data_IF_247570110070
#
_entry.id   IF_247570110070
#
_cell.length_a   1.000
_cell.length_b   1.000
_cell.length_c   1.000
_cell.angle_alpha   90.00
_cell.angle_beta   90.00
_cell.angle_gamma   90.00
#
_symmetry.space_group_name_H-M   'P 1'
#
loop_
_entity.id
_entity.type
_entity.pdbx_description
1 polymer ?
#
# COMPACT_ATOMS: atom_id res chain seq x y z
N UNK A 1 15.25 23.52 29.08
CA UNK A 1 15.66 22.87 27.95
C UNK A 1 14.62 21.62 27.98
N UNK A 2 13.61 21.41 26.99
CA UNK A 2 12.60 20.12 26.47
C UNK A 2 13.32 19.92 25.32
N UNK A 3 13.91 18.44 25.15
CA UNK A 3 14.16 18.35 23.94
C UNK A 3 13.08 18.07 22.79
N UNK A 4 12.90 19.04 21.55
CA UNK A 4 12.06 18.75 20.51
C UNK A 4 12.16 17.63 19.55
N UNK A 5 11.49 16.49 19.92
CA UNK A 5 11.11 14.87 18.78
C UNK A 5 10.58 15.90 18.31
N UNK A 6 10.97 16.56 16.84
CA UNK A 6 10.18 16.84 15.64
C UNK A 6 10.17 15.52 15.06
N UNK A 7 9.77 14.33 15.35
CA UNK A 7 9.69 13.13 14.01
C UNK A 7 9.10 13.61 13.11
N UNK A 8 9.37 14.09 12.44
CA UNK A 8 8.76 14.70 10.99
C UNK A 8 9.36 13.72 9.78
N UNK A 9 8.83 12.60 10.11
CA UNK A 9 8.76 10.97 8.95
C UNK A 9 7.98 11.76 8.49
N UNK A 10 8.34 12.35 7.29
CA UNK A 10 7.31 13.37 5.52
C UNK A 10 7.02 11.91 5.28
N UNK A 11 5.85 11.43 5.18
CA UNK A 11 5.44 10.52 4.42
C UNK A 11 5.62 10.61 2.75
N UNK A 12 6.38 9.73 2.29
CA UNK A 12 6.45 9.67 0.73
C UNK A 12 5.87 9.29 0.34
N UNK A 13 5.12 9.49 -0.98
CA UNK A 13 4.27 9.12 -1.97
C UNK A 13 4.42 7.45 -2.69
N UNK A 14 4.11 6.78 -2.73
CA UNK A 14 4.25 5.42 -3.43
C UNK A 14 3.37 5.43 -4.16
N UNK A 15 4.05 5.74 -5.47
CA UNK A 15 3.03 5.36 -6.86
C UNK A 15 2.81 4.01 -7.33
N UNK A 16 1.76 3.85 -7.38
CA UNK A 16 1.21 2.76 -7.69
C UNK A 16 0.45 3.01 -9.47
N UNK A 17 1.09 2.05 -10.25
CA UNK A 17 0.90 1.59 -11.32
C UNK A 17 0.55 0.28 -11.65
N UNK A 18 -0.43 0.13 -12.91
CA UNK A 18 -1.39 -1.27 -13.06
C UNK A 18 -2.50 -1.01 -13.27
N UNK A 19 -3.75 -1.86 -13.39
CA UNK A 19 -4.86 -1.66 -14.34
C UNK A 19 -5.93 -1.48 -12.48
N UNK A 20 -6.74 -0.48 -12.52
CA UNK A 20 -7.78 -0.45 -11.46
C UNK A 20 -9.08 -0.14 -12.09
N UNK A 21 -9.77 -0.87 -12.62
CA UNK A 21 -11.17 -0.61 -13.25
C UNK A 21 -11.71 -1.22 -12.45
N UNK A 22 -13.20 0.19 -11.97
CA UNK A 22 -14.30 0.08 -11.09
C UNK A 22 -15.87 -0.11 -12.36
N UNK A 23 -16.29 -1.08 -11.76
CA UNK A 23 -17.72 -0.58 -12.56
C UNK A 23 -18.50 0.37 -12.64
N UNK A 24 -18.13 1.59 -12.18
CA UNK A 24 -19.35 2.79 -11.98
C UNK A 24 -18.31 3.65 -13.16
N UNK A 25 -19.09 4.30 -14.07
CA UNK A 25 -19.22 5.34 -14.94
C UNK A 25 -18.50 6.20 -15.24
N UNK A 26 -17.88 6.98 -13.70
CA UNK A 26 -17.34 8.27 -13.67
C UNK A 26 -16.04 8.28 -12.67
N UNK A 27 -15.16 8.79 -13.61
CA UNK A 27 -13.69 8.83 -12.71
C UNK A 27 -13.89 7.98 -11.42
N UNK A 28 -13.50 6.94 -11.54
CA UNK A 28 -13.22 5.79 -10.34
C UNK A 28 -12.26 6.18 -9.63
N UNK A 29 -11.84 6.53 -8.62
CA UNK A 29 -10.93 7.20 -8.09
C UNK A 29 -9.99 6.17 -7.86
N UNK A 30 -8.98 5.52 -8.21
CA UNK A 30 -7.83 4.93 -8.04
C UNK A 30 -6.80 4.96 -6.60
N UNK A 31 -7.01 3.68 -5.99
CA UNK A 31 -5.97 3.43 -4.83
C UNK A 31 -4.79 4.49 -5.16
N UNK A 32 -4.82 5.01 -3.61
CA UNK A 32 -3.35 6.08 -3.37
C UNK A 32 -2.56 4.95 -2.29
N UNK A 33 -1.03 5.19 -2.30
CA UNK A 33 -0.56 4.76 -1.00
C UNK A 33 0.81 6.00 -1.00
N UNK A 34 1.15 5.82 0.61
CA UNK A 34 2.15 6.48 1.01
C UNK A 34 2.58 5.57 2.29
N UNK A 35 4.00 6.49 2.27
CA UNK A 35 4.77 5.23 3.47
C UNK A 35 6.03 6.12 4.16
N UNK A 36 5.99 5.74 5.39
CA UNK A 36 7.31 5.87 6.44
C UNK A 36 7.80 4.78 6.82
N UNK A 37 8.93 5.02 7.62
CA UNK A 37 10.01 4.21 8.05
C UNK A 37 8.75 2.84 8.98
N UNK A 38 7.60 3.31 9.30
CA UNK A 38 7.16 2.37 10.22
C UNK A 38 5.96 1.28 9.20
N UNK A 39 5.36 2.25 8.54
CA UNK A 39 4.15 1.41 8.08
C UNK A 39 3.67 2.23 6.32
N UNK A 40 3.00 1.52 5.62
CA UNK A 40 2.14 1.80 4.24
C UNK A 40 1.26 1.87 4.76
N UNK A 41 1.00 3.40 4.52
CA UNK A 41 -0.74 3.84 4.58
C UNK A 41 -1.57 3.68 2.76
N UNK A 42 -2.77 3.14 2.71
CA UNK A 42 -3.38 3.09 1.16
C UNK A 42 -4.41 3.44 1.50
N UNK A 43 -5.22 4.38 0.78
CA UNK A 43 -6.42 5.10 0.60
C UNK A 43 -7.20 4.12 -0.55
N UNK A 44 -8.49 3.48 -0.50
CA UNK A 44 -9.23 3.51 -1.00
C UNK A 44 -10.41 3.67 -1.28
N UNK A 45 -10.61 4.76 -2.38
CA UNK A 45 -12.05 5.41 -2.28
C UNK A 45 -13.16 5.02 -3.02
N UNK A 46 -12.90 4.19 -2.93
CA UNK A 46 -14.18 2.90 -3.69
C UNK A 46 -14.22 1.14 -2.70
N UNK A 47 -14.08 1.20 -2.07
CA UNK A 47 -14.08 -0.35 -1.23
C UNK A 47 -15.44 -0.97 -2.14
N UNK A 48 -15.09 -1.94 -2.49
CA UNK A 48 -16.44 -3.02 -3.14
C UNK A 48 -15.86 -4.28 -3.60
N UNK A 49 -14.44 -4.68 -2.87
CA UNK A 49 -14.54 -6.18 -2.67
C UNK A 49 -13.22 -6.41 -1.77
N UNK A 50 -12.48 -7.38 -1.98
CA UNK A 50 -11.57 -8.01 -0.84
C UNK A 50 -10.58 -7.36 -1.19
N UNK A 51 -9.10 -7.13 -1.15
CA UNK A 51 -8.10 -7.07 -1.42
C UNK A 51 -7.11 -7.53 -0.47
N UNK A 52 -5.88 -7.82 -1.74
CA UNK A 52 -4.34 -9.16 -1.07
C UNK A 52 -3.74 -8.05 -1.29
N UNK A 53 -2.57 -7.50 -0.30
CA UNK A 53 -1.44 -7.05 -0.18
C UNK A 53 -0.51 -8.03 -0.10
N UNK A 54 0.72 -7.74 -1.31
CA UNK A 54 1.77 -8.77 -1.52
C UNK A 54 3.01 -7.48 -1.44
N UNK A 55 3.84 -7.94 -0.11
CA UNK A 55 5.33 -7.23 -0.46
C UNK A 55 6.39 -8.22 -0.58
N UNK A 56 7.00 -8.03 -1.74
CA UNK A 56 8.22 -8.74 -2.42
C UNK A 56 9.67 -7.78 -2.01
N UNK A 57 10.85 -8.58 -1.54
CA UNK A 57 12.22 -7.59 -1.35
C UNK A 57 12.36 -8.15 -2.95
N UNK A 58 13.53 -7.49 -2.84
CA UNK A 58 14.30 -7.05 -4.19
C UNK A 58 14.82 -8.45 -4.58
N UNK A 59 14.66 -10.17 -3.96
CA UNK A 59 15.46 -11.26 -4.25
C UNK A 59 14.13 -12.09 -4.71
N UNK A 60 13.28 -11.30 -4.65
CA UNK A 60 11.99 -11.84 -4.89
C UNK A 60 11.18 -12.90 -4.22
N UNK A 61 11.65 -12.65 -2.54
CA UNK A 61 11.06 -13.16 -1.16
C UNK A 61 9.98 -12.70 -1.14
N UNK A 62 8.69 -13.11 -0.72
CA UNK A 62 7.12 -13.05 -0.07
C UNK A 62 7.48 -12.22 1.60
N UNK A 63 7.62 -11.19 1.38
CA UNK A 63 8.17 -10.54 3.27
C UNK A 63 6.88 -10.51 3.86
N UNK A 64 5.52 -9.96 3.19
CA UNK A 64 4.54 -10.08 3.81
C UNK A 64 2.89 -10.36 2.59
N UNK A 65 2.09 -10.99 3.06
CA UNK A 65 0.78 -11.13 2.49
C UNK A 65 -0.41 -10.91 3.32
N UNK A 66 -1.34 -10.27 3.07
CA UNK A 66 -2.48 -10.26 4.19
C UNK A 66 -3.62 -9.76 2.85
N UNK A 67 -4.26 -10.32 3.38
CA UNK A 67 -6.14 -10.03 2.47
C UNK A 67 -6.84 -9.48 3.55
N UNK A 68 -7.06 -8.31 2.86
CA UNK A 68 -8.33 -7.22 3.60
C UNK A 68 -9.67 -7.25 2.93
N UNK A 69 -11.18 -7.88 4.07
CA UNK A 69 -12.38 -7.72 3.62
C UNK A 69 -12.39 -6.50 3.14
N UNK A 70 -13.95 -6.63 2.27
CA UNK A 70 -14.13 -5.65 1.36
C UNK A 70 -14.69 -4.15 2.68
N UNK A 71 -15.08 -4.66 3.83
CA UNK A 71 -15.37 -3.44 4.86
C UNK A 71 -13.93 -3.15 4.98
N UNK A 72 -13.03 -3.31 5.22
CA UNK A 72 -11.68 -2.84 5.78
C UNK A 72 -10.67 -2.56 4.66
N UNK A 73 -10.79 -2.05 3.60
CA UNK A 73 -10.51 -2.27 2.47
C UNK A 73 -10.07 -0.19 1.96
N UNK A 74 -11.28 0.60 2.55
CA UNK A 74 -11.13 1.68 2.35
C UNK A 74 -9.93 2.02 2.85
N UNK A 75 -9.41 2.23 4.16
CA UNK A 75 -8.51 2.72 4.69
C UNK A 75 -7.28 1.55 5.52
N UNK A 76 -6.44 1.29 5.10
CA UNK A 76 -5.39 -0.16 4.84
C UNK A 76 -3.85 0.25 5.60
N UNK A 77 -3.47 -0.64 6.81
CA UNK A 77 -2.19 -0.26 7.70
C UNK A 77 -1.32 -1.03 7.34
N UNK A 78 0.08 -1.40 6.73
CA UNK A 78 0.60 -1.87 6.52
C UNK A 78 2.19 -1.99 7.57
N UNK A 79 2.30 -2.61 8.56
CA UNK A 79 3.51 -2.64 9.15
C UNK A 79 4.83 -2.95 8.73
N UNK A 80 5.85 -2.05 8.42
CA UNK A 80 6.92 -2.65 7.92
C UNK A 80 8.17 -1.79 8.21
N UNK A 81 8.28 -1.52 9.73
CA UNK A 81 9.11 -1.28 10.72
C UNK A 81 9.90 -2.07 10.87
N UNK A 82 10.10 -3.87 10.81
CA UNK A 82 10.57 -4.80 11.02
C UNK A 82 11.46 -5.16 9.47
N UNK A 83 10.99 -4.71 8.62
CA UNK A 83 11.99 -5.07 7.05
C UNK A 83 13.03 -4.04 7.01
N UNK A 84 14.25 -4.89 6.87
CA UNK A 84 15.57 -4.38 6.66
C UNK A 84 15.49 -3.29 5.53
N UNK A 85 16.67 -2.85 5.57
CA UNK A 85 16.73 -1.63 4.31
C UNK A 85 16.93 -2.24 2.86
N UNK A 86 16.47 -1.56 1.96
CA UNK A 86 16.55 -2.72 0.74
C UNK A 86 14.70 -1.45 0.16
N UNK A 87 14.98 -2.21 -1.25
CA UNK A 87 13.99 -2.27 -2.15
C UNK A 87 12.99 -3.15 -2.11
N UNK A 88 11.79 -3.25 -2.42
CA UNK A 88 10.55 -3.56 -1.83
C UNK A 88 9.66 -3.45 -3.34
N UNK A 89 8.44 -4.34 -4.24
CA UNK A 89 7.45 -4.16 -4.74
C UNK A 89 6.35 -4.48 -3.22
N UNK A 90 5.71 -3.12 -3.42
CA UNK A 90 4.07 -4.16 -3.31
C UNK A 90 3.27 -3.77 -4.09
N UNK A 91 2.27 -5.17 -4.36
CA UNK A 91 1.56 -5.28 -4.93
C UNK A 91 -0.09 -5.80 -4.32
N UNK A 92 -1.11 -4.67 -4.98
CA UNK A 92 -2.41 -4.91 -4.69
C UNK A 92 -3.01 -5.76 -5.91
N UNK A 93 -4.02 -6.79 -5.14
CA UNK A 93 -4.94 -7.33 -5.98
C UNK A 93 -5.91 -7.55 -5.56
N UNK A 94 -7.13 -7.60 -6.56
CA UNK A 94 -8.27 -8.32 -5.94
C UNK A 94 -9.17 -9.25 -6.71
N UNK A 95 -10.01 -9.63 -6.54
CA UNK A 95 -10.73 -11.16 -7.27
C UNK A 95 -11.79 -10.81 -8.67
N UNK A 96 -11.52 -9.58 -9.13
CA UNK A 96 -12.30 -8.56 -9.81
C UNK A 96 -10.95 -9.41 -11.60
N UNK A 97 -9.86 -9.29 -11.02
CA UNK A 97 -8.68 -8.91 -11.86
C UNK A 97 -7.65 -7.67 -12.02
N UNK A 98 -8.28 -6.90 -11.08
CA UNK A 98 -7.76 -5.69 -10.96
C UNK A 98 -6.07 -5.61 -9.92
N UNK A 99 -5.45 -5.12 -10.58
CA UNK A 99 -3.82 -5.20 -9.49
C UNK A 99 -3.27 -3.47 -9.63
N UNK A 100 -2.42 -3.34 -8.68
CA UNK A 100 -1.37 -1.72 -8.58
C UNK A 100 -0.37 -2.37 -8.17
N UNK A 101 0.74 -2.11 -8.63
CA UNK A 101 2.52 -2.24 -7.94
C UNK A 101 2.77 -0.74 -8.15
N UNK A 102 3.49 -0.79 -6.79
CA UNK A 102 4.71 -0.14 -6.38
C UNK A 102 5.74 -0.20 -5.69
N UNK A 103 7.13 0.42 -6.30
CA UNK A 103 8.70 0.20 -5.80
C UNK A 103 8.42 0.90 -4.38
N UNK A 104 8.83 0.58 -3.42
CA UNK A 104 9.62 1.26 -1.90
C UNK A 104 10.66 1.32 -1.51
N UNK A 105 11.27 1.78 -1.16
CA UNK A 105 12.83 1.88 -0.20
C UNK A 105 12.76 2.19 1.11
N UNK A 106 12.88 1.38 2.12
CA UNK A 106 13.47 1.29 3.16
C UNK A 106 14.96 1.89 3.68
#
# INVERSE_FOLDING_TARGET
MQNIYAFSETTKNLPLNGRWEVKARSLSPIPTASYDSQSIYIENPSPNCDITITITSSTGEEVYRQTFSESQTAYMVIRIGNLTSGQYTLQMANNQGNYLTGVFGI
#
